data_IF_897803664365
#
_entry.id   IF_897803664365
#
_cell.length_a   1.000
_cell.length_b   1.000
_cell.length_c   1.000
_cell.angle_alpha   90.00
_cell.angle_beta   90.00
_cell.angle_gamma   90.00
#
_symmetry.space_group_name_H-M   'P 1'
#
loop_
_entity.id
_entity.type
_entity.pdbx_description
1 polymer ?
#
# COMPACT_ATOMS: atom_id res chain seq x y z
N UNK A 1 24.44 24.73 5.79
CA UNK A 1 24.32 24.00 5.65
C UNK A 1 23.27 23.56 4.90
N UNK A 2 23.24 22.53 3.68
CA UNK A 2 22.52 21.82 2.39
C UNK A 2 22.00 20.66 3.54
N UNK A 3 20.33 20.58 4.20
CA UNK A 3 19.93 19.27 4.46
C UNK A 3 19.46 18.51 3.26
N UNK A 4 20.29 17.57 2.93
CA UNK A 4 20.19 16.18 2.12
C UNK A 4 18.96 15.33 3.06
N UNK A 5 17.81 15.24 1.89
CA UNK A 5 17.01 14.55 2.05
C UNK A 5 16.85 12.97 1.83
N UNK A 6 17.23 11.93 2.24
CA UNK A 6 17.14 10.62 1.48
C UNK A 6 15.85 10.05 1.63
N UNK A 7 15.77 9.80 0.18
CA UNK A 7 14.75 8.40 -0.37
C UNK A 7 14.78 7.35 0.29
N UNK A 8 13.87 6.52 1.27
CA UNK A 8 14.43 5.22 1.51
C UNK A 8 13.64 4.14 0.24
N UNK A 9 14.15 3.79 0.24
CA UNK A 9 13.75 2.41 -1.45
C UNK A 9 12.10 2.13 -1.34
N UNK A 10 11.36 2.03 -1.74
CA UNK A 10 10.56 1.70 -2.68
C UNK A 10 9.88 0.66 -1.39
N UNK A 11 8.58 0.01 -1.16
CA UNK A 11 8.22 -0.90 -0.24
C UNK A 11 7.69 -1.70 -1.46
N UNK A 12 8.37 -3.57 -1.07
CA UNK A 12 8.14 -4.20 -1.87
C UNK A 12 6.29 -4.21 -1.72
N UNK A 13 5.89 -5.26 -2.88
CA UNK A 13 4.22 -5.34 -2.30
C UNK A 13 4.30 -6.45 -1.33
N UNK A 14 4.56 -7.25 -0.73
CA UNK A 14 4.85 -8.03 0.04
C UNK A 14 4.53 -7.28 1.43
N UNK A 15 5.11 -6.02 1.52
CA UNK A 15 5.27 -5.06 2.76
C UNK A 15 4.05 -4.16 2.93
N UNK A 16 3.71 -3.40 1.11
CA UNK A 16 2.65 -2.93 1.51
C UNK A 16 1.59 -3.92 1.92
N UNK A 17 1.50 -5.45 1.38
CA UNK A 17 -0.03 -6.17 2.26
C UNK A 17 0.29 -6.22 3.77
N UNK A 18 1.17 -6.23 3.75
CA UNK A 18 1.94 -6.92 5.58
C UNK A 18 1.20 -5.38 5.78
N UNK A 19 1.67 -3.72 6.14
CA UNK A 19 1.15 -3.05 6.59
C UNK A 19 0.30 -2.17 6.37
N UNK A 20 -0.77 -2.89 4.98
CA UNK A 20 -2.22 -2.72 4.85
C UNK A 20 -3.05 -3.68 6.05
N UNK A 21 -2.56 -4.64 6.46
CA UNK A 21 -2.99 -5.70 7.03
C UNK A 21 -2.95 -6.01 8.79
N UNK A 22 -1.83 -5.29 9.02
CA UNK A 22 -1.20 -4.56 10.35
C UNK A 22 -1.85 -3.41 10.57
N UNK A 23 -2.22 -2.32 9.93
CA UNK A 23 -2.60 -1.10 10.19
C UNK A 23 -4.21 -1.11 10.88
N UNK A 24 -4.29 -0.22 11.63
CA UNK A 24 -5.14 0.10 12.36
C UNK A 24 -5.84 1.16 12.21
N UNK A 25 -5.54 2.29 11.90
CA UNK A 25 -5.93 3.42 11.04
C UNK A 25 -6.52 3.07 9.89
N UNK A 26 -7.95 3.60 9.90
CA UNK A 26 -8.55 3.59 9.22
C UNK A 26 -7.93 4.31 7.27
N UNK A 27 -7.54 5.54 7.34
CA UNK A 27 -6.72 6.60 6.79
C UNK A 27 -5.51 5.35 6.24
N UNK A 28 -4.21 5.28 7.61
CA UNK A 28 -3.29 4.53 6.58
C UNK A 28 -4.00 2.95 6.18
N UNK A 29 -4.39 2.56 6.27
CA UNK A 29 -5.25 1.22 5.80
C UNK A 29 -5.32 1.25 4.21
N UNK A 30 -6.40 2.33 3.99
CA UNK A 30 -6.49 3.04 2.22
C UNK A 30 -4.99 3.43 1.74
N UNK A 31 -4.50 4.24 2.38
CA UNK A 31 -3.07 4.13 1.56
C UNK A 31 -2.32 2.97 1.43
N UNK A 32 -2.14 2.33 2.29
CA UNK A 32 -1.50 0.45 2.00
C UNK A 32 -2.37 0.19 0.82
N UNK A 33 -3.13 -0.27 1.51
CA UNK A 33 -4.26 -1.01 0.26
C UNK A 33 -4.01 -0.17 -1.14
N UNK A 34 -4.53 0.81 -1.32
CA UNK A 34 -4.62 1.43 -2.67
C UNK A 34 -2.82 1.68 -3.56
N UNK A 35 -1.78 1.80 -2.75
CA UNK A 35 -0.10 1.34 -3.04
C UNK A 35 -0.11 0.29 -3.30
N UNK A 36 -0.35 -0.56 -2.52
CA UNK A 36 -0.13 -2.26 -3.18
C UNK A 36 -0.99 -3.05 -4.35
N UNK A 37 -2.51 -2.43 -4.21
CA UNK A 37 -3.22 -2.15 -5.75
C UNK A 37 -2.61 -1.81 -7.07
N UNK A 38 -1.83 -0.50 -7.06
CA UNK A 38 -1.27 -0.04 -8.02
C UNK A 38 0.23 -0.93 -8.25
N UNK A 39 0.79 -0.81 -7.11
CA UNK A 39 2.00 -2.00 -6.90
C UNK A 39 1.56 -3.12 -7.70
N UNK A 40 0.77 -3.84 -7.59
CA UNK A 40 0.62 -5.39 -8.51
C UNK A 40 0.16 -5.24 -9.40
N UNK A 41 -0.65 -3.81 -10.34
CA UNK A 41 -0.84 -3.94 -11.52
C UNK A 41 -2.23 -4.03 -11.41
N UNK A 42 -3.15 -4.06 -10.56
CA UNK A 42 -4.48 -4.31 -10.26
C UNK A 42 -5.30 -3.42 -9.56
N UNK A 43 -6.23 -3.20 -10.41
CA UNK A 43 -7.03 -2.47 -10.08
C UNK A 43 -8.11 -1.75 -9.08
N UNK A 44 -8.15 -0.82 -8.54
CA UNK A 44 -9.29 -1.50 -7.17
C UNK A 44 -10.95 -1.75 -7.78
N UNK A 45 -10.73 -1.64 -8.52
CA UNK A 45 -12.35 -2.08 -9.11
C UNK A 45 -12.42 -3.71 -9.46
N UNK A 46 -11.47 -4.12 -9.54
CA UNK A 46 -11.26 -5.52 -9.87
C UNK A 46 -10.86 -6.42 -8.94
N UNK A 47 -10.33 -6.14 -7.71
CA UNK A 47 -10.07 -6.91 -6.77
C UNK A 47 -11.46 -6.42 -5.60
N UNK A 48 -12.09 -5.52 -5.59
CA UNK A 48 -13.28 -5.14 -4.60
C UNK A 48 -14.23 -6.95 -4.75
N UNK A 49 -14.62 -7.01 -5.99
CA UNK A 49 -15.09 -8.44 -5.78
C UNK A 49 -14.98 -9.96 -5.68
N UNK A 50 -13.27 -10.09 -5.63
CA UNK A 50 -12.37 -10.75 -4.63
C UNK A 50 -12.94 -11.21 -3.43
N UNK A 51 -12.92 -9.97 -2.57
CA UNK A 51 -12.64 -10.11 -1.21
C UNK A 51 -14.51 -10.15 -0.06
N UNK A 52 -15.26 -10.19 -1.32
CA UNK A 52 -17.07 -10.04 -0.88
C UNK A 52 -17.62 -11.23 -0.69
N UNK A 53 -17.18 -11.99 -1.39
CA UNK A 53 -17.23 -13.94 -1.55
C UNK A 53 -16.78 -14.54 -0.80
#
# INVERSE_FOLDING_TARGET
MPKTVTVESHLSSEELYSRYRASTSSVQRSHYQIIWLLADGKTPATEARSYWL
#
